data_IF_963287218502
#
_entry.id   IF_963287218502
#
_cell.length_a   1.000
_cell.length_b   1.000
_cell.length_c   1.000
_cell.angle_alpha   90.00
_cell.angle_beta   90.00
_cell.angle_gamma   90.00
#
_symmetry.space_group_name_H-M   'P 1'
#
loop_
_entity.id
_entity.type
_entity.pdbx_description
1 polymer ?
#
# COMPACT_ATOMS: atom_id res chain seq x y z
N UNK A 1 7.26 -33.38 2.00
CA UNK A 1 7.27 -31.74 1.81
C UNK A 1 7.14 -31.61 3.04
N UNK A 2 8.08 -30.63 3.62
CA UNK A 2 8.00 -29.96 4.53
C UNK A 2 7.10 -28.43 3.83
N UNK A 3 6.17 -28.29 4.43
CA UNK A 3 5.27 -27.15 3.93
C UNK A 3 5.79 -26.04 4.86
N UNK A 4 6.46 -25.05 4.44
CA UNK A 4 7.26 -24.23 5.54
C UNK A 4 6.21 -23.05 6.12
N UNK A 5 5.03 -23.78 7.10
CA UNK A 5 4.71 -23.27 7.71
C UNK A 5 4.29 -21.54 8.03
N UNK A 6 5.66 -21.32 8.33
CA UNK A 6 6.17 -20.24 8.71
C UNK A 6 6.05 -19.23 8.01
N UNK A 7 6.69 -19.61 6.16
CA UNK A 7 6.22 -18.23 5.53
C UNK A 7 4.54 -17.87 4.70
N UNK A 8 3.68 -19.22 5.40
CA UNK A 8 2.05 -19.12 5.32
C UNK A 8 2.14 -17.71 5.78
N UNK A 9 2.27 -18.38 7.71
CA UNK A 9 1.39 -17.45 8.33
C UNK A 9 2.27 -15.83 8.37
N UNK A 10 3.53 -15.89 8.00
CA UNK A 10 3.97 -14.20 7.89
C UNK A 10 3.46 -13.71 6.85
N UNK A 11 3.37 -14.43 5.69
CA UNK A 11 2.67 -13.76 4.62
C UNK A 11 0.87 -13.51 4.62
N UNK A 12 0.29 -13.93 5.70
CA UNK A 12 -0.89 -13.67 5.94
C UNK A 12 -1.18 -12.73 6.72
N UNK A 13 -0.38 -12.32 7.44
CA UNK A 13 -0.23 -11.69 8.51
C UNK A 13 0.10 -10.23 8.51
N UNK A 14 0.93 -10.09 7.26
CA UNK A 14 1.36 -8.45 6.29
C UNK A 14 0.11 -8.51 5.55
N UNK A 15 -0.75 -9.54 4.89
CA UNK A 15 -1.85 -9.32 3.55
C UNK A 15 -3.18 -8.37 5.13
N UNK A 16 -3.05 -9.18 6.24
CA UNK A 16 -3.82 -8.39 7.10
C UNK A 16 -3.26 -6.94 7.85
N UNK A 17 -2.39 -6.78 7.83
CA UNK A 17 -1.75 -5.47 7.94
C UNK A 17 -1.71 -4.49 6.96
N UNK A 18 -1.73 -4.69 5.58
CA UNK A 18 -1.88 -4.30 4.77
C UNK A 18 -3.48 -3.32 4.30
N UNK A 19 -4.39 -4.48 4.73
CA UNK A 19 -4.96 -4.02 4.46
C UNK A 19 -5.95 -2.75 5.97
N UNK A 20 -5.39 -3.17 7.12
CA UNK A 20 -5.65 -2.43 7.93
C UNK A 20 -4.81 -0.70 7.78
N UNK A 21 -3.74 -0.78 6.79
CA UNK A 21 -2.87 0.17 6.93
C UNK A 21 -3.38 1.14 5.50
N UNK A 22 -4.18 0.21 4.44
CA UNK A 22 -5.21 0.60 3.44
C UNK A 22 -6.43 1.33 4.00
N UNK A 23 -7.11 1.20 5.46
CA UNK A 23 -8.08 1.70 5.40
C UNK A 23 -7.35 3.21 6.52
N UNK A 24 -6.22 3.09 6.88
CA UNK A 24 -5.46 4.57 7.23
C UNK A 24 -5.21 5.31 5.82
N UNK A 25 -5.24 5.06 4.70
CA UNK A 25 -5.00 5.93 3.58
C UNK A 25 -5.71 6.99 3.71
N UNK A 26 -5.82 8.70 3.15
CA UNK A 26 -6.62 9.48 3.69
C UNK A 26 -7.64 9.59 2.22
N UNK A 27 -8.56 9.85 2.12
CA UNK A 27 -9.63 9.82 1.38
C UNK A 27 -9.05 10.35 0.09
N UNK A 28 -9.54 9.65 -0.91
CA UNK A 28 -9.03 9.61 -2.35
C UNK A 28 -7.89 9.13 -2.90
N UNK A 29 -7.24 8.94 -1.56
CA UNK A 29 -5.87 7.92 -1.68
C UNK A 29 -6.40 6.22 -1.46
N UNK A 30 -5.76 5.77 -2.48
CA UNK A 30 -5.89 3.62 -1.98
C UNK A 30 -4.62 3.38 -2.27
N UNK A 31 -4.38 2.48 -1.46
CA UNK A 31 -3.18 1.48 -1.85
C UNK A 31 -3.33 0.55 -2.35
N UNK A 32 -2.35 -0.16 -3.28
CA UNK A 32 -2.49 -1.10 -4.23
C UNK A 32 -1.32 -2.46 -4.00
N UNK A 33 -1.55 -3.29 -3.85
CA UNK A 33 -0.64 -4.10 -3.88
C UNK A 33 -0.29 -4.71 -5.55
N UNK A 34 0.74 -4.68 -6.02
CA UNK A 34 1.20 -5.20 -7.42
C UNK A 34 2.32 -6.00 -7.05
N UNK A 35 2.33 -7.49 -7.32
CA UNK A 35 3.41 -8.50 -6.45
C UNK A 35 4.17 -8.16 -5.36
N UNK A 36 5.67 -7.64 -5.86
CA UNK A 36 6.23 -7.47 -4.28
C UNK A 36 6.51 -6.00 -3.71
N UNK A 37 5.78 -5.28 -4.59
CA UNK A 37 5.22 -3.51 -4.53
C UNK A 37 3.94 -2.78 -4.11
N UNK A 38 4.34 -2.39 -3.16
CA UNK A 38 2.84 -1.43 -3.17
C UNK A 38 3.08 -0.02 -3.91
N UNK A 39 2.04 0.31 -4.39
CA UNK A 39 1.59 1.47 -5.29
C UNK A 39 0.31 2.23 -4.63
N UNK A 40 0.32 3.53 -4.78
CA UNK A 40 -0.77 4.15 -4.24
C UNK A 40 -1.18 4.54 -5.42
N UNK A 41 -2.81 4.86 -5.30
CA UNK A 41 -3.88 5.04 -6.37
C UNK A 41 -4.63 5.99 -6.36
N UNK A 42 -4.40 6.83 -7.01
CA UNK A 42 -4.91 8.25 -6.56
C UNK A 42 -5.31 8.85 -7.99
N UNK A 43 -6.71 9.89 -7.94
CA UNK A 43 -6.68 10.87 -8.86
C UNK A 43 -5.92 12.07 -8.73
N UNK A 44 -5.32 12.78 -10.15
CA UNK A 44 -4.70 13.72 -10.43
C UNK A 44 -5.35 14.74 -10.73
N UNK A 45 -5.86 16.05 -10.70
CA UNK A 45 -6.71 17.29 -11.27
C UNK A 45 -6.14 16.63 -12.78
N UNK A 46 -7.60 17.21 -13.57
CA UNK A 46 -7.37 16.48 -15.23
C UNK A 46 -7.32 15.62 -15.53
N UNK A 47 -6.99 14.38 -14.66
CA UNK A 47 -6.68 13.05 -14.74
C UNK A 47 -7.58 11.84 -14.31
N UNK A 48 -7.88 10.59 -14.71
CA UNK A 48 -8.34 9.38 -14.27
C UNK A 48 -7.66 8.95 -12.57
N UNK A 49 -7.90 8.30 -12.22
CA UNK A 49 -7.64 7.45 -11.02
C UNK A 49 -6.39 6.52 -11.67
N UNK A 50 -5.16 7.05 -11.26
CA UNK A 50 -4.39 6.35 -11.94
C UNK A 50 -3.29 5.11 -10.74
N UNK A 51 -2.14 4.17 -10.65
CA UNK A 51 -1.82 3.37 -9.98
C UNK A 51 -0.18 4.30 -9.97
N UNK A 52 0.77 4.73 -9.27
CA UNK A 52 1.62 5.11 -9.08
C UNK A 52 2.62 4.37 -8.30
N UNK A 53 3.51 4.04 -8.60
CA UNK A 53 4.76 3.39 -7.35
C UNK A 53 4.94 4.30 -6.57
N UNK A 54 4.78 3.46 -5.09
CA UNK A 54 5.19 4.28 -4.19
C UNK A 54 7.27 3.70 -3.75
N UNK A 55 7.48 2.88 -4.79
CA UNK A 55 8.70 2.29 -4.22
C UNK A 55 9.55 1.58 -3.33
N UNK A 56 7.82 1.24 -2.34
CA UNK A 56 7.48 0.71 -1.03
C UNK A 56 7.60 -0.75 -1.67
N UNK A 57 8.51 -1.64 -0.74
CA UNK A 57 8.30 -3.15 -0.84
C UNK A 57 7.14 -3.61 0.24
N UNK A 58 6.31 -5.19 -0.09
CA UNK A 58 5.39 -5.50 0.77
C UNK A 58 6.23 -5.73 2.16
N UNK A 59 6.50 -5.18 2.97
CA UNK A 59 6.56 -5.58 4.43
C UNK A 59 6.27 -4.57 5.24
N UNK A 60 5.96 -4.47 6.85
CA UNK A 60 5.22 -3.25 7.50
C UNK A 60 6.02 -1.93 7.00
N UNK A 61 7.29 -1.78 7.40
CA UNK A 61 7.58 -0.59 6.91
C UNK A 61 7.75 0.07 5.84
N UNK A 62 7.20 -0.69 5.16
CA UNK A 62 6.53 -0.05 3.38
C UNK A 62 5.54 -0.06 3.38
N UNK A 63 4.19 -0.38 4.14
CA UNK A 63 3.06 -0.08 4.65
C UNK A 63 3.23 1.34 5.49
N UNK A 64 4.54 1.42 6.18
CA UNK A 64 4.01 3.49 6.86
C UNK A 64 4.35 4.01 5.73
N UNK A 65 5.48 3.59 5.34
CA UNK A 65 6.14 4.42 4.30
C UNK A 65 5.33 4.80 3.21
N UNK A 66 4.14 3.90 2.72
CA UNK A 66 3.45 4.33 1.79
C UNK A 66 2.23 4.73 2.70
N UNK A 67 2.02 5.12 3.96
CA UNK A 67 0.67 5.54 4.10
C UNK A 67 1.32 6.67 4.16
N UNK A 68 2.14 7.49 4.91
CA UNK A 68 3.13 8.51 4.85
C UNK A 68 3.32 9.25 3.54
N UNK A 69 3.59 8.31 2.47
CA UNK A 69 3.37 8.96 1.21
C UNK A 69 2.20 9.57 0.57
N UNK A 70 1.10 8.34 0.63
CA UNK A 70 -0.32 8.72 1.00
C UNK A 70 -1.14 9.73 1.48
N UNK A 71 -0.37 10.31 2.46
CA UNK A 71 -0.94 11.69 3.48
C UNK A 71 -0.49 12.77 2.77
N UNK A 72 0.37 12.40 2.15
CA UNK A 72 1.58 13.91 1.42
C UNK A 72 0.86 13.94 0.33
N UNK A 73 0.76 13.21 -0.46
CA UNK A 73 -0.33 13.26 -1.55
C UNK A 73 -1.56 13.63 -1.88
N UNK A 74 -2.11 13.55 -0.62
CA UNK A 74 -3.21 14.09 -0.61
C UNK A 74 -2.87 16.02 -0.39
N UNK A 75 -2.07 15.90 0.52
CA UNK A 75 -1.68 17.70 0.70
C UNK A 75 -1.11 18.34 -0.61
N UNK A 76 -1.10 17.72 -1.65
CA UNK A 76 -0.83 18.17 -2.86
C UNK A 76 -1.74 17.82 -3.73
N UNK A 77 -2.48 17.32 -3.42
CA UNK A 77 -4.00 17.25 -4.59
C UNK A 77 -4.85 18.24 -4.19
N UNK A 78 -5.19 18.93 -2.87
CA UNK A 78 -5.56 19.78 -2.12
C UNK A 78 -5.27 21.13 -3.02
#
# INVERSE_FOLDING_TARGET
MSKDYTYEIGYETLQKDFEVYKKQTPRGVGLAKKKSGIYLQFKTPGKTRAQYACNCTFSIDGMIDAVRKAHRVTILLG
#
